data_IF_893454442838
#
_entry.id   IF_893454442838
#
_cell.length_a   1.000
_cell.length_b   1.000
_cell.length_c   1.000
_cell.angle_alpha   90.00
_cell.angle_beta   90.00
_cell.angle_gamma   90.00
#
_symmetry.space_group_name_H-M   'P 1'
#
loop_
_entity.id
_entity.type
_entity.pdbx_description
1 polymer ?
#
# COMPACT_ATOMS: atom_id res chain seq x y z
N UNK A 1 15.73 -15.71 35.83
CA UNK A 1 16.40 -14.86 34.71
C UNK A 1 18.16 -15.69 34.24
N UNK A 2 17.94 -16.45 33.26
CA UNK A 2 19.40 -16.66 33.15
C UNK A 2 19.95 -15.61 32.11
N UNK A 3 21.10 -14.96 32.72
CA UNK A 3 22.21 -14.17 31.98
C UNK A 3 23.26 -15.01 31.49
N UNK A 4 23.18 -15.73 29.71
CA UNK A 4 24.45 -16.33 29.51
C UNK A 4 25.82 -15.22 29.42
N UNK A 5 25.14 -14.47 29.83
CA UNK A 5 27.20 -14.33 29.29
C UNK A 5 27.78 -13.43 28.08
N UNK A 6 28.42 -12.69 28.22
CA UNK A 6 28.75 -12.02 26.76
C UNK A 6 29.84 -12.90 26.09
N UNK A 7 30.12 -13.95 26.58
CA UNK A 7 30.48 -15.09 25.47
C UNK A 7 30.27 -16.44 24.55
N UNK A 8 28.76 -16.06 25.16
CA UNK A 8 27.37 -16.43 24.13
C UNK A 8 27.67 -16.47 22.96
N UNK A 9 28.96 -16.78 22.06
CA UNK A 9 28.62 -16.70 20.25
C UNK A 9 27.56 -17.77 19.79
N UNK A 10 26.67 -17.24 19.47
CA UNK A 10 25.72 -18.09 18.04
C UNK A 10 27.12 -17.67 16.73
N UNK A 11 26.74 -19.29 16.17
CA UNK A 11 27.72 -19.34 14.49
C UNK A 11 27.42 -18.15 13.86
N UNK A 12 28.02 -16.98 14.66
CA UNK A 12 27.34 -15.35 13.45
C UNK A 12 29.13 -14.59 13.54
N UNK A 13 29.62 -14.63 12.00
CA UNK A 13 30.51 -13.73 11.98
C UNK A 13 30.53 -12.53 12.25
N UNK A 14 30.88 -11.91 13.59
CA UNK A 14 30.75 -10.12 13.10
C UNK A 14 31.49 -9.58 12.17
N UNK A 15 32.19 -10.49 11.71
CA UNK A 15 33.21 -9.58 10.40
C UNK A 15 32.24 -9.49 9.36
N UNK A 16 31.44 -10.26 9.20
CA UNK A 16 30.56 -10.52 7.98
C UNK A 16 29.59 -9.69 7.81
N UNK A 17 29.16 -8.32 7.01
CA UNK A 17 28.24 -7.75 7.33
C UNK A 17 27.23 -8.72 6.33
N UNK A 18 26.58 -9.36 6.08
CA UNK A 18 25.64 -10.22 6.21
C UNK A 18 24.98 -10.81 7.06
N UNK A 19 26.06 -11.32 7.89
CA UNK A 19 25.86 -11.68 9.53
C UNK A 19 25.09 -11.14 10.29
N UNK A 20 25.87 -9.75 10.25
CA UNK A 20 25.26 -8.92 11.02
C UNK A 20 24.12 -8.34 11.07
N UNK A 21 23.89 -8.01 9.66
CA UNK A 21 22.11 -7.65 9.60
C UNK A 21 21.56 -9.20 9.51
N UNK A 22 21.73 -10.09 9.01
CA UNK A 22 21.03 -11.19 9.29
C UNK A 22 20.59 -11.14 10.86
N UNK A 23 21.44 -11.20 11.70
CA UNK A 23 21.59 -11.47 13.29
C UNK A 23 20.74 -10.26 13.77
N UNK A 24 20.63 -9.35 13.21
CA UNK A 24 20.12 -7.99 14.02
C UNK A 24 18.35 -8.13 13.30
N UNK A 25 18.19 -8.56 12.11
CA UNK A 25 16.81 -8.90 11.45
C UNK A 25 16.47 -9.84 12.59
N UNK A 26 17.15 -11.14 12.73
CA UNK A 26 16.76 -12.27 13.61
C UNK A 26 16.26 -11.71 15.02
N UNK A 27 16.76 -11.02 15.90
CA UNK A 27 16.83 -10.24 16.99
C UNK A 27 15.63 -9.52 17.03
N UNK A 28 15.18 -8.29 16.27
CA UNK A 28 14.21 -7.86 15.60
C UNK A 28 13.44 -8.49 15.58
N UNK A 29 12.98 -9.36 14.53
CA UNK A 29 11.92 -10.37 14.43
C UNK A 29 11.53 -10.91 15.75
N UNK A 30 12.13 -11.40 16.36
CA UNK A 30 12.31 -12.55 17.59
C UNK A 30 11.85 -11.67 18.70
N UNK A 31 12.32 -9.98 19.15
CA UNK A 31 11.39 -9.10 19.86
C UNK A 31 9.94 -8.90 19.59
N UNK A 32 9.55 -8.46 18.18
CA UNK A 32 8.49 -8.79 17.63
C UNK A 32 7.37 -9.80 17.76
N UNK A 33 7.99 -10.75 18.01
CA UNK A 33 7.24 -12.14 17.53
C UNK A 33 7.08 -12.41 19.10
N UNK A 34 8.07 -12.01 20.56
CA UNK A 34 7.50 -12.17 21.93
C UNK A 34 7.03 -10.99 22.55
N UNK A 35 6.45 -9.83 21.59
CA UNK A 35 6.26 -8.91 22.19
C UNK A 35 5.07 -8.77 22.86
N UNK A 36 4.00 -9.79 22.58
CA UNK A 36 3.16 -10.32 23.61
C UNK A 36 3.78 -10.75 25.57
N UNK A 37 4.83 -10.96 24.98
CA UNK A 37 5.00 -11.52 26.84
C UNK A 37 6.38 -10.38 27.56
N UNK A 38 5.66 -9.28 26.79
CA UNK A 38 6.73 -7.84 27.83
C UNK A 38 6.17 -6.83 28.01
N UNK A 39 6.52 -6.22 29.15
CA UNK A 39 5.21 -5.23 29.38
C UNK A 39 5.34 -4.04 28.27
N UNK A 40 4.58 -3.37 28.59
CA UNK A 40 4.48 -2.22 27.33
C UNK A 40 5.53 -0.95 27.54
N UNK A 41 5.93 -0.79 29.03
CA UNK A 41 6.68 -0.41 29.40
C UNK A 41 8.34 -0.62 28.66
N UNK A 42 8.58 -1.32 28.57
CA UNK A 42 9.72 -2.44 27.77
C UNK A 42 9.87 -2.36 26.25
N UNK A 43 8.48 -2.60 26.12
CA UNK A 43 8.00 -2.76 24.54
C UNK A 43 8.37 -1.16 24.14
N UNK A 44 7.79 0.38 24.29
CA UNK A 44 8.01 1.30 23.98
C UNK A 44 8.99 1.99 24.18
N UNK A 45 10.15 1.28 25.11
CA UNK A 45 11.63 1.74 25.49
C UNK A 45 12.04 1.06 24.47
N UNK A 46 11.92 -0.05 23.85
CA UNK A 46 12.94 -0.78 22.87
C UNK A 46 12.48 -0.38 21.90
N UNK A 47 11.05 -0.07 21.23
CA UNK A 47 10.93 0.75 20.31
C UNK A 47 11.69 2.14 19.98
N UNK A 48 11.49 2.89 20.87
CA UNK A 48 12.02 4.15 21.20
C UNK A 48 13.16 4.23 20.76
N UNK A 49 14.42 3.08 21.28
CA UNK A 49 15.21 2.76 21.17
C UNK A 49 16.18 2.61 19.54
N UNK A 50 15.07 2.02 19.25
CA UNK A 50 15.26 1.55 17.72
C UNK A 50 15.08 2.45 16.72
N UNK A 51 13.78 3.00 17.13
CA UNK A 51 13.50 4.60 16.05
C UNK A 51 14.88 5.49 16.45
N UNK A 52 15.24 5.80 17.64
CA UNK A 52 16.53 6.91 17.83
C UNK A 52 17.40 6.40 17.27
N UNK A 53 17.75 4.85 17.24
CA UNK A 53 19.18 4.71 16.51
C UNK A 53 19.07 4.89 14.88
N UNK A 54 17.82 4.61 14.40
CA UNK A 54 17.75 4.90 12.82
C UNK A 54 17.47 6.05 12.50
N UNK A 55 16.94 6.90 13.58
CA UNK A 55 16.91 8.35 13.16
C UNK A 55 18.21 8.91 13.70
N UNK A 56 19.14 8.03 14.48
CA UNK A 56 20.88 9.17 14.03
C UNK A 56 21.44 8.42 13.16
N UNK A 57 21.11 7.01 12.62
CA UNK A 57 21.81 6.73 11.48
C UNK A 57 21.25 7.68 10.35
N UNK A 58 20.21 7.63 9.92
CA UNK A 58 19.50 8.49 8.72
C UNK A 58 20.29 10.20 8.80
N UNK A 59 19.75 10.66 10.57
CA UNK A 59 20.33 12.37 10.54
C UNK A 59 21.80 12.12 11.03
N UNK A 60 22.77 12.54 9.15
CA UNK A 60 24.40 12.79 9.97
C UNK A 60 24.65 14.20 10.67
N UNK A 61 24.80 14.33 11.42
CA UNK A 61 25.34 15.69 12.58
C UNK A 61 26.93 16.13 11.78
N UNK A 62 28.07 15.38 11.59
CA UNK A 62 29.17 15.28 11.19
C UNK A 62 29.54 14.78 9.72
N UNK A 63 28.77 15.48 8.57
CA UNK A 63 28.97 14.70 7.58
C UNK A 63 30.11 16.03 6.15
N UNK A 64 30.63 15.34 5.45
CA UNK A 64 31.79 15.94 4.59
C UNK A 64 30.30 16.75 3.94
N UNK A 65 31.40 17.64 2.63
CA UNK A 65 30.86 18.58 1.92
C UNK A 65 31.41 17.63 0.41
N UNK A 66 30.02 17.12 -0.40
CA UNK A 66 29.94 16.47 -1.53
C UNK A 66 31.17 16.85 -2.43
N UNK A 67 32.06 16.03 -3.37
CA UNK A 67 33.08 16.24 -3.97
C UNK A 67 33.11 16.15 -5.15
N UNK A 68 33.08 16.91 -6.07
CA UNK A 68 33.15 17.44 -7.67
C UNK A 68 34.51 16.90 -8.22
N UNK A 69 34.32 15.77 -8.91
CA UNK A 69 35.47 15.65 -9.60
C UNK A 69 35.75 15.05 -11.31
N UNK A 70 36.13 15.08 -12.18
CA UNK A 70 36.06 14.51 -13.35
C UNK A 70 36.75 13.20 -13.90
N UNK A 71 36.15 12.60 -14.68
CA UNK A 71 36.85 11.31 -15.43
C UNK A 71 36.71 11.47 -16.64
N UNK A 72 37.90 11.22 -17.69
CA UNK A 72 38.10 11.81 -19.07
C UNK A 72 37.96 10.09 -19.56
N UNK A 73 36.60 11.11 -20.30
CA UNK A 73 35.71 9.35 -21.58
C UNK A 73 36.79 9.79 -23.12
N UNK A 74 37.86 8.81 -22.47
CA UNK A 74 39.24 8.62 -23.27
C UNK A 74 38.93 7.78 -24.91
N UNK A 75 37.49 7.40 -24.97
CA UNK A 75 36.77 6.97 -26.13
C UNK A 75 36.22 7.71 -27.16
N UNK A 76 36.39 8.81 -26.56
CA UNK A 76 35.39 10.58 -27.50
C UNK A 76 36.70 10.81 -27.71
N UNK A 77 36.14 11.60 -29.21
CA UNK A 77 37.15 12.81 -29.74
C UNK A 77 37.36 14.15 -28.88
N UNK A 78 37.95 14.81 -28.30
CA UNK A 78 38.92 15.49 -27.58
C UNK A 78 38.01 15.46 -26.21
N UNK A 79 38.18 14.24 -25.19
CA UNK A 79 38.58 13.81 -24.39
C UNK A 79 37.74 14.16 -23.41
N UNK A 80 36.53 14.52 -23.85
CA UNK A 80 35.51 15.10 -22.69
C UNK A 80 35.70 14.69 -21.51
N UNK A 81 35.74 15.51 -19.98
CA UNK A 81 35.34 15.02 -18.84
C UNK A 81 33.98 14.55 -18.46
N UNK A 82 33.87 13.43 -17.94
CA UNK A 82 32.35 12.95 -17.19
C UNK A 82 32.70 13.55 -15.79
N UNK A 83 31.40 14.39 -15.12
CA UNK A 83 31.37 15.17 -13.98
C UNK A 83 30.71 14.37 -13.24
N UNK A 84 31.38 13.60 -11.77
CA UNK A 84 30.59 12.62 -10.96
C UNK A 84 30.62 13.31 -9.47
N UNK A 85 29.94 13.44 -9.13
CA UNK A 85 29.69 14.23 -7.70
C UNK A 85 29.39 13.42 -6.79
N UNK A 86 30.41 12.69 -6.27
CA UNK A 86 30.58 12.35 -5.06
C UNK A 86 29.85 12.26 -3.70
N UNK A 87 29.17 11.55 -2.90
CA UNK A 87 28.24 12.23 -1.74
C UNK A 87 28.34 11.02 -0.69
N UNK A 88 29.98 10.51 -0.61
CA UNK A 88 30.37 9.83 0.52
C UNK A 88 30.28 10.51 1.58
N UNK A 89 30.12 9.87 2.82
CA UNK A 89 30.44 10.30 4.07
C UNK A 89 29.45 11.96 3.91
N UNK A 90 28.59 12.27 3.10
CA UNK A 90 27.58 13.56 3.12
C UNK A 90 26.40 13.40 4.02
N UNK A 91 26.14 14.58 4.80
CA UNK A 91 24.78 14.63 5.41
C UNK A 91 23.73 13.31 4.71
N UNK A 92 23.37 13.55 3.63
CA UNK A 92 22.51 13.03 2.78
C UNK A 92 22.77 11.24 2.16
N UNK A 93 24.15 10.62 2.17
CA UNK A 93 24.61 9.63 1.99
C UNK A 93 23.63 8.67 2.49
N UNK A 94 23.40 8.30 3.77
CA UNK A 94 22.61 7.50 4.37
C UNK A 94 21.04 7.34 4.35
N UNK A 95 20.66 8.49 4.26
CA UNK A 95 19.35 8.95 3.66
C UNK A 95 19.06 8.28 2.29
N UNK A 96 19.85 8.70 1.52
CA UNK A 96 19.72 8.55 -0.41
C UNK A 96 19.74 6.52 -0.45
N UNK A 97 21.03 5.99 0.46
CA UNK A 97 21.86 4.63 0.25
C UNK A 97 19.87 4.07 1.09
N UNK A 98 19.28 4.33 1.97
CA UNK A 98 18.23 3.62 2.78
C UNK A 98 17.18 3.78 2.03
N UNK A 99 16.97 5.14 1.46
CA UNK A 99 15.57 5.15 -0.06
C UNK A 99 15.95 4.15 -0.76
N UNK A 100 17.28 4.29 -1.55
CA UNK A 100 18.22 3.63 -2.54
C UNK A 100 17.37 2.44 -2.10
N UNK A 101 17.46 1.38 -1.58
CA UNK A 101 17.48 0.15 -0.77
C UNK A 101 15.52 0.04 -0.94
N UNK A 102 15.13 0.49 -0.16
CA UNK A 102 13.40 0.51 -0.25
C UNK A 102 13.14 0.71 -1.79
N UNK A 103 13.55 1.45 -2.69
CA UNK A 103 12.74 0.94 -4.36
C UNK A 103 13.74 -0.15 -4.58
N UNK A 104 14.51 -0.03 -4.49
CA UNK A 104 14.90 -2.01 -5.19
C UNK A 104 14.90 -2.62 -4.85
N UNK A 105 14.43 -3.38 -3.49
CA UNK A 105 13.77 -4.07 -2.90
C UNK A 105 12.63 -3.91 -3.18
N UNK A 106 11.68 -2.99 -3.24
CA UNK A 106 9.93 -3.03 -3.54
C UNK A 106 9.87 -3.10 -5.32
N UNK A 107 10.57 -2.37 -6.20
CA UNK A 107 10.31 -2.71 -6.98
C UNK A 107 10.72 -3.71 -8.01
N UNK A 108 10.01 -4.70 -8.81
CA UNK A 108 10.47 -5.59 -9.52
C UNK A 108 11.61 -5.46 -10.88
N UNK A 109 12.42 -6.41 -10.87
CA UNK A 109 12.81 -6.13 -11.94
C UNK A 109 12.03 -6.21 -13.44
N UNK A 110 12.26 -5.19 -14.41
CA UNK A 110 11.46 -5.65 -15.78
C UNK A 110 12.20 -6.86 -16.66
N UNK A 111 11.63 -7.90 -17.44
CA UNK A 111 12.28 -8.92 -18.25
C UNK A 111 13.28 -8.42 -19.04
N UNK A 112 13.02 -7.06 -19.28
CA UNK A 112 14.71 -6.30 -20.19
C UNK A 112 15.73 -6.17 -19.55
N UNK A 113 15.54 -6.02 -18.05
CA UNK A 113 17.02 -6.15 -17.37
C UNK A 113 18.16 -7.52 -17.47
N UNK A 114 19.01 -6.89 -17.34
CA UNK A 114 20.09 -7.67 -17.75
C UNK A 114 21.57 -7.46 -16.82
N UNK A 115 21.80 -8.24 -16.05
CA UNK A 115 22.65 -8.01 -14.91
C UNK A 115 24.26 -7.71 -15.20
N UNK A 116 24.55 -8.40 -15.95
CA UNK A 116 25.91 -8.26 -16.62
C UNK A 116 25.77 -8.72 -18.06
N UNK A 117 27.24 -8.78 -18.53
CA UNK A 117 27.61 -8.77 -19.95
C UNK A 117 27.94 -10.61 -19.91
N UNK A 118 28.18 -11.17 -19.11
CA UNK A 118 28.12 -12.85 -19.22
C UNK A 118 26.39 -13.26 -19.27
N UNK A 119 25.54 -12.74 -18.12
CA UNK A 119 23.98 -12.75 -18.51
C UNK A 119 23.65 -12.63 -19.91
N UNK A 120 23.93 -11.44 -20.44
CA UNK A 120 23.22 -11.00 -21.78
C UNK A 120 23.93 -12.09 -22.41
N UNK A 121 24.96 -12.53 -22.69
CA UNK A 121 25.83 -13.51 -23.37
C UNK A 121 24.84 -14.63 -23.50
N UNK A 122 24.88 -15.53 -22.50
CA UNK A 122 23.74 -16.94 -21.66
C UNK A 122 22.37 -16.27 -22.62
N UNK A 123 21.84 -14.99 -22.13
CA UNK A 123 20.43 -15.29 -22.53
C UNK A 123 20.65 -15.19 -24.70
N UNK A 124 21.24 -14.97 -25.01
CA UNK A 124 21.23 -14.74 -26.32
C UNK A 124 21.84 -15.90 -27.27
N UNK A 125 22.27 -16.89 -26.24
CA UNK A 125 22.88 -18.14 -26.83
C UNK A 125 21.98 -18.67 -27.59
N UNK A 126 20.46 -18.69 -27.42
CA UNK A 126 19.48 -19.53 -27.79
C UNK A 126 18.13 -18.33 -28.72
N UNK A 127 19.16 -17.08 -29.22
CA UNK A 127 18.11 -16.21 -29.43
C UNK A 127 18.12 -16.46 -31.57
N UNK A 128 17.15 -17.03 -31.98
CA UNK A 128 17.44 -17.24 -33.75
C UNK A 128 17.15 -15.50 -34.20
N UNK A 129 18.07 -15.37 -35.03
CA UNK A 129 18.10 -14.13 -36.10
C UNK A 129 17.84 -14.26 -37.36
N UNK A 130 16.85 -13.65 -38.17
CA UNK A 130 17.00 -13.33 -39.47
C UNK A 130 18.40 -13.13 -40.20
N UNK A 131 18.42 -14.04 -41.42
CA UNK A 131 19.96 -13.83 -41.93
C UNK A 131 20.25 -12.91 -42.68
N UNK A 132 19.18 -11.60 -42.62
CA UNK A 132 19.55 -10.97 -43.66
C UNK A 132 18.83 -9.50 -42.56
N UNK A 133 19.15 -9.86 -41.16
CA UNK A 133 18.99 -8.62 -39.89
C UNK A 133 19.59 -8.01 -40.17
N UNK A 134 19.89 -6.29 -39.90
CA UNK A 134 20.56 -5.74 -39.41
C UNK A 134 20.70 -5.14 -38.02
N UNK A 135 22.05 -5.84 -36.77
CA UNK A 135 21.92 -5.28 -35.83
C UNK A 135 22.09 -3.78 -35.36
N UNK A 136 21.38 -3.23 -34.60
CA UNK A 136 21.59 -1.62 -34.55
C UNK A 136 21.21 -1.55 -32.55
N UNK A 137 22.50 -0.55 -32.52
CA UNK A 137 22.33 -0.20 -31.17
C UNK A 137 22.59 1.20 -30.85
N UNK A 138 21.51 1.29 -30.08
CA UNK A 138 20.92 2.65 -29.50
C UNK A 138 21.60 3.20 -28.00
N UNK A 139 22.09 3.92 -28.06
CA UNK A 139 22.80 4.55 -26.74
C UNK A 139 22.21 6.33 -26.40
N UNK A 140 21.61 5.96 -24.82
CA UNK A 140 21.38 7.27 -24.19
C UNK A 140 22.00 8.23 -24.10
N UNK A 141 22.09 9.71 -24.58
CA UNK A 141 22.63 10.54 -24.32
C UNK A 141 22.61 11.23 -22.71
N UNK A 142 23.84 11.29 -22.09
CA UNK A 142 22.94 11.71 -20.91
C UNK A 142 21.94 11.34 -19.81
N UNK A 143 21.74 10.59 -19.81
CA UNK A 143 20.68 9.68 -19.15
C UNK A 143 20.35 10.12 -18.00
N UNK A 144 21.25 10.35 -16.50
CA UNK A 144 21.11 10.76 -15.88
C UNK A 144 20.56 12.40 -15.22
N UNK A 145 20.80 13.33 -16.53
CA UNK A 145 20.94 14.93 -16.42
C UNK A 145 19.66 14.92 -17.05
N UNK A 146 19.11 14.23 -18.04
CA UNK A 146 17.81 14.69 -18.88
C UNK A 146 16.94 13.86 -18.30
N UNK A 147 16.75 12.99 -17.49
CA UNK A 147 15.55 12.61 -16.91
C UNK A 147 14.87 13.58 -15.83
N UNK A 148 13.40 14.17 -16.63
CA UNK A 148 12.47 14.92 -16.02
C UNK A 148 12.13 14.64 -14.23
N UNK A 149 12.37 15.31 -13.74
CA UNK A 149 11.78 15.21 -12.12
C UNK A 149 10.13 14.49 -11.90
N UNK A 150 9.34 15.34 -13.39
CA UNK A 150 7.75 15.11 -12.79
C UNK A 150 7.69 13.45 -13.18
N UNK A 151 8.15 12.88 -14.20
CA UNK A 151 8.74 11.83 -14.77
C UNK A 151 8.94 10.93 -13.25
N UNK A 152 10.02 11.20 -13.02
CA UNK A 152 10.29 10.07 -11.28
C UNK A 152 9.20 10.26 -10.74
N UNK A 153 8.73 11.56 -10.30
CA UNK A 153 7.46 11.43 -9.14
C UNK A 153 6.62 10.66 -9.78
N UNK A 154 5.88 10.77 -11.16
CA UNK A 154 4.73 10.37 -11.19
C UNK A 154 4.79 8.53 -11.94
N UNK A 155 6.51 7.99 -11.84
CA UNK A 155 7.03 6.80 -11.91
C UNK A 155 7.01 5.97 -10.36
N UNK A 156 7.24 6.69 -9.28
CA UNK A 156 7.21 6.34 -7.86
C UNK A 156 5.62 6.61 -7.27
N UNK A 157 4.60 7.82 -7.81
CA UNK A 157 2.70 7.00 -7.59
C UNK A 157 2.76 6.12 -7.92
N UNK A 158 2.76 5.71 -9.51
CA UNK A 158 2.38 4.68 -10.01
C UNK A 158 2.59 3.21 -9.54
N UNK A 159 3.84 3.36 -8.93
CA UNK A 159 4.13 1.70 -8.10
C UNK A 159 4.35 2.02 -6.29
N UNK A 160 3.39 2.95 -5.81
CA UNK A 160 3.22 3.41 -4.60
C UNK A 160 2.96 2.29 -3.97
N UNK A 161 2.20 1.89 -4.31
CA UNK A 161 1.12 0.19 -3.97
C UNK A 161 2.36 -1.01 -3.53
N UNK A 162 3.28 -0.75 -4.67
CA UNK A 162 4.54 -2.02 -4.10
C UNK A 162 5.71 -1.32 -3.53
N UNK A 163 6.02 0.05 -3.04
CA UNK A 163 6.67 0.83 -2.32
C UNK A 163 5.60 0.74 -1.09
N UNK A 164 4.55 0.80 -0.99
CA UNK A 164 3.79 0.95 0.22
C UNK A 164 2.91 -0.42 1.19
N UNK A 165 3.27 -1.67 0.07
CA UNK A 165 3.03 -3.04 0.52
C UNK A 165 3.75 -3.59 2.30
N UNK A 166 5.38 -3.03 1.98
CA UNK A 166 5.69 -3.49 3.17
C UNK A 166 5.11 -2.72 4.18
N UNK A 167 4.30 -1.61 4.66
CA UNK A 167 3.91 -1.15 5.33
C UNK A 167 2.04 -1.35 5.53
N UNK A 168 1.46 -1.84 4.73
CA UNK A 168 0.28 -1.84 4.98
C UNK A 168 -0.09 -3.03 6.40
N UNK A 169 0.63 -4.31 5.99
CA UNK A 169 1.04 -5.36 7.46
C UNK A 169 1.42 -4.93 8.82
N UNK A 170 2.51 -4.16 8.33
CA UNK A 170 3.06 -3.08 9.40
C UNK A 170 1.82 -2.56 10.05
N UNK A 171 1.00 -1.94 8.92
CA UNK A 171 0.43 -0.56 9.94
C UNK A 171 -0.76 -1.69 10.88
N UNK A 172 -0.99 -2.43 9.95
CA UNK A 172 -2.35 -3.14 10.64
C UNK A 172 -1.74 -4.06 12.03
N UNK A 173 -0.70 -4.57 11.68
CA UNK A 173 -0.83 -5.39 13.34
C UNK A 173 -0.08 -4.33 14.33
N UNK A 174 0.59 -2.68 13.89
CA UNK A 174 0.61 -2.10 14.71
C UNK A 174 -0.74 -1.42 15.72
N UNK A 175 -1.78 -1.31 14.43
CA UNK A 175 -3.04 -1.42 15.28
C UNK A 175 -3.68 -2.12 15.94
N UNK A 176 -3.13 -3.04 15.53
CA UNK A 176 -4.24 -4.38 16.45
C UNK A 176 -3.41 -5.02 17.34
N UNK A 177 -2.05 -4.41 17.40
CA UNK A 177 -1.11 -4.84 18.35
C UNK A 177 -1.42 -3.57 20.03
N UNK A 178 -2.64 -2.71 19.53
CA UNK A 178 -2.50 -1.78 20.54
C UNK A 178 -2.96 -2.55 21.83
N UNK A 179 -4.28 -2.89 21.70
CA UNK A 179 -4.99 -3.77 22.71
C UNK A 179 -5.97 -5.00 22.33
N UNK A 180 -5.89 -6.14 23.25
CA UNK A 180 -5.96 -7.20 23.33
C UNK A 180 -8.09 -7.54 22.71
N UNK A 181 -9.06 -6.19 23.81
CA UNK A 181 -9.90 -6.36 22.72
C UNK A 181 -10.51 -5.94 21.72
N UNK A 182 -10.04 -4.79 21.16
CA UNK A 182 -9.74 -4.40 20.25
C UNK A 182 -8.94 -4.91 18.72
N UNK A 183 -9.57 -5.58 17.75
CA UNK A 183 -9.16 -5.81 16.44
C UNK A 183 -10.01 -5.64 15.35
N UNK A 184 -8.69 -4.89 14.43
CA UNK A 184 -9.09 -4.17 13.51
C UNK A 184 -8.93 -5.48 12.18
N UNK A 185 -9.61 -5.16 11.47
CA UNK A 185 -10.39 -6.21 9.88
C UNK A 185 -9.75 -5.08 9.15
N UNK A 186 -9.38 -5.40 8.08
CA UNK A 186 -9.38 -4.61 6.54
C UNK A 186 -9.16 -5.39 5.17
N UNK A 187 -10.29 -4.95 4.45
CA UNK A 187 -10.80 -5.70 3.47
C UNK A 187 -9.89 -4.73 1.89
N UNK A 188 -9.37 -5.45 1.39
CA UNK A 188 -8.65 -5.13 -0.21
C UNK A 188 -9.70 -4.94 -1.18
N UNK A 189 -9.49 -4.31 -2.08
CA UNK A 189 -10.23 -3.84 -3.46
C UNK A 189 -10.28 -5.32 -4.14
N UNK A 190 -11.06 -5.53 -4.60
CA UNK A 190 -11.39 -6.95 -5.84
C UNK A 190 -11.87 -6.25 -6.91
N UNK A 191 -11.19 -6.85 -7.82
CA UNK A 191 -11.89 -6.73 -9.39
C UNK A 191 -12.16 -5.39 -9.31
N UNK A 192 -11.34 -4.19 -9.13
CA UNK A 192 -11.84 -3.33 -9.37
C UNK A 192 -13.00 -2.66 -8.13
N UNK A 193 -13.70 -3.39 -7.45
CA UNK A 193 -14.68 -2.72 -6.52
C UNK A 193 -14.19 -2.77 -4.85
N UNK A 194 -14.25 -2.02 -4.00
CA UNK A 194 -14.38 -2.18 -2.58
C UNK A 194 -15.68 -1.92 -1.59
N UNK A 195 -15.90 -2.82 -0.98
CA UNK A 195 -17.11 -2.23 0.08
C UNK A 195 -16.88 -1.34 1.49
N UNK A 196 -17.13 -0.26 1.45
CA UNK A 196 -17.67 0.58 2.61
C UNK A 196 -18.46 0.56 3.07
N UNK A 197 -18.82 0.42 4.59
CA UNK A 197 -20.59 0.38 5.30
C UNK A 197 -21.40 -0.48 4.26
N UNK A 198 -22.34 -0.02 3.77
CA UNK A 198 -23.63 -0.31 3.14
C UNK A 198 -23.47 -0.05 1.37
N UNK A 199 -22.12 0.76 1.25
CA UNK A 199 -21.86 0.78 -0.28
C UNK A 199 -20.94 -0.07 -0.86
N UNK A 200 -20.84 -0.81 -2.01
CA UNK A 200 -19.73 -1.06 -2.96
C UNK A 200 -19.59 0.25 -3.82
N UNK A 201 -18.04 0.40 -3.69
CA UNK A 201 -17.27 1.43 -4.59
C UNK A 201 -16.75 0.98 -5.50
N UNK A 202 -17.02 0.63 -7.10
CA UNK A 202 -16.28 0.29 -7.97
C UNK A 202 -15.63 1.44 -9.08
N UNK A 203 -14.31 0.99 -9.41
CA UNK A 203 -13.16 2.21 -10.12
C UNK A 203 -13.67 1.50 -11.43
N UNK A 204 -14.73 2.31 -12.43
CA UNK A 204 -14.70 1.86 -13.98
C UNK A 204 -13.98 3.12 -14.33
N UNK A 205 -12.49 2.55 -14.84
CA UNK A 205 -11.53 3.18 -15.81
C UNK A 205 -11.43 4.63 -15.03
N UNK A 206 -11.41 4.77 -13.99
CA UNK A 206 -10.95 6.40 -13.63
C UNK A 206 -12.08 7.30 -12.94
N UNK A 207 -13.74 6.58 -12.82
CA UNK A 207 -15.01 6.92 -12.49
C UNK A 207 -15.46 5.95 -11.10
N UNK A 208 -15.77 6.59 -10.43
CA UNK A 208 -16.14 6.58 -9.54
C UNK A 208 -17.49 5.68 -9.36
N UNK A 209 -18.28 4.82 -9.37
CA UNK A 209 -19.68 4.55 -9.28
C UNK A 209 -19.92 3.85 -7.59
N UNK A 210 -20.90 4.16 -7.26
CA UNK A 210 -21.26 3.85 -6.18
C UNK A 210 -22.56 3.22 -6.25
N UNK A 211 -22.65 1.90 -5.57
CA UNK A 211 -23.85 0.88 -5.48
C UNK A 211 -23.97 0.89 -3.95
N UNK A 212 -25.48 0.17 -3.44
CA UNK A 212 -25.89 -0.26 -1.93
C UNK A 212 -25.17 -1.64 -2.33
N UNK A 213 -24.67 -1.98 -0.98
CA UNK A 213 -23.91 -3.13 -0.95
C UNK A 213 -24.47 -3.55 0.79
N UNK A 214 -24.70 -4.87 0.95
CA UNK A 214 -25.13 -5.78 1.88
C UNK A 214 -23.97 -6.24 2.55
N UNK A 215 -23.28 -6.83 3.48
CA UNK A 215 -22.46 -7.86 3.92
C UNK A 215 -23.61 -8.88 3.83
N UNK A 216 -22.75 -10.31 3.71
CA UNK A 216 -23.96 -11.69 3.48
C UNK A 216 -24.01 -11.87 5.11
N UNK A 217 -24.52 -11.25 6.23
CA UNK A 217 -24.84 -11.87 7.41
C UNK A 217 -25.10 -13.12 7.55
N UNK A 218 -24.36 -13.73 8.50
CA UNK A 218 -24.88 -15.70 8.59
C UNK A 218 -26.06 -15.55 9.29
N UNK A 219 -27.52 -15.98 8.65
CA UNK A 219 -28.51 -15.84 9.88
C UNK A 219 -28.41 -17.22 11.07
N UNK A 220 -28.26 -15.98 12.33
CA UNK A 220 -28.11 -17.13 13.64
C UNK A 220 -29.19 -17.33 14.26
N UNK A 221 -29.89 -18.28 14.11
CA UNK A 221 -30.99 -18.90 14.91
C UNK A 221 -31.10 -18.15 16.31
N UNK A 222 -31.82 -17.51 16.84
CA UNK A 222 -31.85 -16.75 18.28
C UNK A 222 -33.15 -18.31 18.85
N UNK A 223 -32.04 -18.65 19.49
CA UNK A 223 -32.60 -19.68 20.73
C UNK A 223 -33.49 -18.99 21.48
N UNK A 224 -35.10 -18.82 21.85
CA UNK A 224 -35.23 -18.45 22.83
C UNK A 224 -35.40 -18.58 24.21
N UNK A 225 -34.69 -17.47 24.47
CA UNK A 225 -34.32 -17.10 25.97
C UNK A 225 -34.87 -15.62 26.45
N UNK A 226 -36.38 -15.47 27.45
CA UNK A 226 -36.90 -14.31 27.40
C UNK A 226 -36.17 -13.27 28.38
N UNK A 227 -36.63 -12.06 27.81
CA UNK A 227 -36.58 -10.91 28.07
C UNK A 227 -37.22 -9.78 27.32
N UNK A 228 -38.76 -9.07 27.60
CA UNK A 228 -39.26 -7.79 27.08
C UNK A 228 -38.03 -6.76 26.76
N UNK A 229 -37.41 -6.51 25.76
CA UNK A 229 -36.63 -5.60 25.74
C UNK A 229 -37.25 -4.31 24.58
N UNK A 230 -37.80 -3.39 25.04
CA UNK A 230 -38.52 -2.23 24.62
C UNK A 230 -38.32 -1.82 23.37
N UNK A 231 -39.12 -1.89 22.14
CA UNK A 231 -38.88 -1.78 20.84
C UNK A 231 -39.08 -0.21 20.79
N UNK A 232 -38.65 0.72 21.12
CA UNK A 232 -38.13 2.14 20.42
C UNK A 232 -37.83 2.15 19.25
N UNK A 233 -38.32 2.07 17.99
CA UNK A 233 -38.56 2.58 16.81
C UNK A 233 -36.54 3.10 16.22
N UNK A 234 -36.06 2.66 15.55
CA UNK A 234 -34.68 2.93 15.00
C UNK A 234 -35.47 1.68 13.78
N UNK A 235 -36.33 1.27 12.93
CA UNK A 235 -36.11 0.36 12.20
C UNK A 235 -36.24 1.00 10.57
N UNK A 236 -35.68 0.97 9.99
CA UNK A 236 -36.17 1.61 8.50
C UNK A 236 -36.67 1.37 8.01
N UNK A 237 -36.95 2.60 6.88
CA UNK A 237 -38.51 2.21 6.38
C UNK A 237 -38.86 0.81 5.31
N UNK A 238 -37.45 0.23 4.54
CA UNK A 238 -37.34 -0.72 4.52
C UNK A 238 -37.60 -2.56 5.40
N UNK A 239 -36.65 -2.18 6.47
CA UNK A 239 -36.72 -3.42 7.26
C UNK A 239 -38.29 -3.41 7.74
N UNK A 240 -39.01 -2.40 8.55
CA UNK A 240 -40.56 -1.80 8.41
C UNK A 240 -41.43 -2.84 7.42
N UNK A 241 -41.28 -2.05 6.19
CA UNK A 241 -42.42 -2.80 4.96
C UNK A 241 -41.78 -4.44 4.78
N UNK A 242 -40.47 -4.75 5.20
CA UNK A 242 -40.42 -6.16 5.42
C UNK A 242 -40.73 -7.23 6.46
N UNK A 243 -41.08 -6.79 7.32
CA UNK A 243 -41.55 -7.03 8.33
C UNK A 243 -43.14 -7.14 8.25
N UNK A 244 -44.03 -6.10 7.71
CA UNK A 244 -44.81 -5.78 7.60
C UNK A 244 -46.16 -6.44 6.65
N UNK A 245 -45.07 -6.76 5.49
CA UNK A 245 -45.61 -7.82 4.33
C UNK A 245 -45.40 -8.70 3.45
N UNK A 246 -44.68 -9.09 5.01
CA UNK A 246 -43.22 -10.17 4.94
C UNK A 246 -43.02 -10.19 3.07
N UNK A 247 -42.11 -9.18 2.89
CA UNK A 247 -41.82 -9.16 1.24
C UNK A 247 -40.53 -9.02 1.14
N UNK A 248 -39.80 -9.82 0.21
CA UNK A 248 -38.51 -9.99 0.23
C UNK A 248 -38.23 -8.75 -1.44
N UNK A 249 -37.15 -7.80 -1.29
CA UNK A 249 -36.89 -7.55 -2.69
C UNK A 249 -36.10 -8.37 -3.27
N UNK A 250 -35.53 -8.04 -4.87
CA UNK A 250 -34.95 -9.13 -5.70
C UNK A 250 -33.97 -8.07 -5.56
N UNK A 251 -32.81 -8.13 -4.96
CA UNK A 251 -31.41 -7.39 -5.52
C UNK A 251 -30.51 -7.53 -6.41
N UNK A 252 -30.53 -8.78 -6.87
CA UNK A 252 -29.95 -9.63 -8.03
C UNK A 252 -29.86 -8.57 -9.20
N UNK A 253 -30.70 -8.24 -9.48
CA UNK A 253 -30.90 -7.80 -10.93
C UNK A 253 -31.58 -6.39 -10.59
N UNK A 254 -31.15 -5.31 -10.03
CA UNK A 254 -32.42 -4.11 -10.24
C UNK A 254 -32.54 -3.24 -11.22
N UNK A 255 -33.50 -2.71 -11.67
CA UNK A 255 -33.98 -1.82 -12.45
C UNK A 255 -33.39 -0.35 -12.18
N UNK A 256 -32.49 0.08 -12.79
CA UNK A 256 -31.81 1.52 -12.77
C UNK A 256 -32.61 2.64 -13.33
N UNK A 257 -33.53 3.39 -12.72
CA UNK A 257 -34.19 4.31 -13.75
C UNK A 257 -33.68 5.54 -14.18
N UNK A 258 -32.51 6.32 -13.24
CA UNK A 258 -32.00 6.88 -13.66
C UNK A 258 -30.10 7.19 -13.67
N UNK A 259 -29.45 7.48 -14.11
CA UNK A 259 -27.77 7.62 -14.22
C UNK A 259 -27.46 9.06 -14.66
N UNK A 260 -26.73 9.91 -14.16
CA UNK A 260 -25.86 11.04 -14.01
C UNK A 260 -25.11 10.87 -13.35
N UNK A 261 -23.85 12.02 -13.79
CA UNK A 261 -22.70 12.07 -13.19
C UNK A 261 -22.85 13.26 -12.08
N UNK A 262 -23.55 14.13 -12.06
CA UNK A 262 -24.00 15.18 -10.33
C UNK A 262 -24.88 15.17 -9.84
N UNK A 263 -24.01 15.02 -8.47
CA UNK A 263 -24.63 14.34 -7.36
C UNK A 263 -26.34 15.60 -6.82
N UNK A 264 -26.28 16.56 -7.26
CA UNK A 264 -27.50 17.78 -7.31
C UNK A 264 -28.39 17.56 -8.10
N UNK A 265 -28.26 16.59 -9.32
CA UNK A 265 -29.13 16.27 -10.40
C UNK A 265 -29.75 14.82 -10.27
N UNK A 266 -28.72 14.09 -9.63
CA UNK A 266 -29.21 12.70 -9.01
C UNK A 266 -30.76 12.46 -8.04
N UNK A 267 -29.82 13.71 -7.15
CA UNK A 267 -31.04 13.91 -5.75
C UNK A 267 -32.42 14.41 -6.64
N UNK A 268 -32.27 15.43 -7.13
CA UNK A 268 -33.83 16.18 -7.88
C UNK A 268 -34.12 15.15 -8.91
N UNK A 269 -33.74 14.13 -9.17
CA UNK A 269 -34.25 12.91 -10.27
C UNK A 269 -34.81 11.78 -9.08
N UNK A 270 -34.04 11.57 -7.69
CA UNK A 270 -34.77 10.94 -7.15
C UNK A 270 -36.04 11.37 -6.33
N UNK A 271 -36.03 12.45 -6.05
CA UNK A 271 -36.92 13.33 -5.15
C UNK A 271 -38.39 13.19 -6.36
N UNK A 272 -38.32 13.42 -7.74
CA UNK A 272 -39.22 13.37 -8.38
C UNK A 272 -39.77 11.82 -9.08
N UNK A 273 -38.91 11.18 -8.95
CA UNK A 273 -39.29 9.26 -9.06
C UNK A 273 -39.70 9.05 -7.50
N UNK A 274 -39.80 9.24 -6.26
CA UNK A 274 -39.95 8.95 -5.45
C UNK A 274 -41.67 9.55 -5.29
N UNK A 275 -41.81 11.10 -5.44
CA UNK A 275 -43.03 11.65 -5.98
C UNK A 275 -43.89 11.32 -6.53
N UNK A 276 -43.75 10.63 -7.65
CA UNK A 276 -44.34 10.20 -9.29
C UNK A 276 -45.31 8.68 -8.74
N UNK A 277 -44.61 7.75 -7.48
CA UNK A 277 -45.02 6.55 -7.21
C UNK A 277 -46.51 6.49 -6.39
N UNK A 278 -47.95 6.01 -6.53
CA UNK A 278 -49.09 6.24 -6.43
C UNK A 278 -48.76 5.26 -4.62
N UNK A 279 -47.79 4.46 -4.38
CA UNK A 279 -47.74 3.18 -3.55
C UNK A 279 -46.33 3.19 -3.29
N UNK A 280 -45.80 4.64 -2.15
CA UNK A 280 -44.17 4.40 -2.43
C UNK A 280 -44.20 3.75 -1.13
N UNK A 281 -43.02 2.97 -0.83
CA UNK A 281 -42.68 2.60 0.45
C UNK A 281 -41.60 3.63 1.16
N UNK A 282 -41.11 4.43 0.48
CA UNK A 282 -40.37 6.15 1.51
C UNK A 282 -41.82 7.06 1.75
N UNK A 283 -41.82 7.83 2.84
CA UNK A 283 -42.37 8.75 3.08
C UNK A 283 -41.97 9.93 2.52
N UNK A 284 -43.40 10.47 2.05
CA UNK A 284 -43.10 11.57 0.98
C UNK A 284 -42.50 12.51 1.80
N UNK A 285 -42.37 12.98 3.17
CA UNK A 285 -41.43 13.80 4.08
C UNK A 285 -40.25 13.37 4.05
N UNK A 286 -40.05 12.57 3.37
CA UNK A 286 -38.51 12.25 3.56
C UNK A 286 -37.88 12.65 2.12
N UNK A 287 -38.38 13.28 1.39
CA UNK A 287 -38.00 14.49 -0.15
C UNK A 287 -38.04 15.34 0.67
N UNK A 288 -38.25 16.12 1.81
CA UNK A 288 -38.39 17.20 2.31
C UNK A 288 -36.60 18.21 2.36
N UNK A 289 -36.16 17.05 2.86
CA UNK A 289 -34.40 17.23 2.40
C UNK A 289 -33.52 17.71 1.49
N UNK A 290 -34.48 17.48 0.54
CA UNK A 290 -33.90 16.98 -1.10
C UNK A 290 -33.84 18.41 -1.39
N UNK A 291 -33.17 18.63 -2.77
CA UNK A 291 -33.17 19.95 -2.96
C UNK A 291 -33.88 20.40 -3.95
#
# INVERSE_FOLDING_TARGET
>A
MLSLGDKFGLPINSTQKTDRMNSTLGITKNFEVMAYRLSDEVLNATRNAIVNMLQNYLLSTNGNLPRCYGVPKIHKPGCLLRIIVSTNDSPLYNLASYLNKILKDSISKPDSFVKDSWSFVDRMKNVSVCPNGLFVSFDATSLFTNIPKELVIKGIEKRWTMISNDKLMTTFDIFNSYHPRLKFTYEVEENGSISFLDTRITNDNGTIITNWYRKPTYIFQRSKAGSPLKLKSDQSVVSKHRLTFNHEFDWSDPDVLHRDAFNRRREIAEMYFIKKQDRPVNLQKDTDSLP
#
